data_IF_584741374743
#
_entry.id   IF_584741374743
#
_cell.length_a   1.000
_cell.length_b   1.000
_cell.length_c   1.000
_cell.angle_alpha   90.00
_cell.angle_beta   90.00
_cell.angle_gamma   90.00
#
_symmetry.space_group_name_H-M   'P 1'
#
loop_
_entity.id
_entity.type
_entity.pdbx_description
1 polymer ?
#
# COMPACT_ATOMS: atom_id res chain seq x y z
N UNK A 1 -16.37 1.93 -2.43
CA UNK A 1 -16.45 0.70 -2.70
C UNK A 1 -17.23 -0.29 -2.88
N UNK A 2 -18.92 0.38 -2.34
CA UNK A 2 -19.57 -0.49 -2.33
C UNK A 2 -20.51 -0.33 -4.40
N UNK A 3 -20.26 1.10 -4.38
CA UNK A 3 -20.70 2.37 -5.47
C UNK A 3 -19.34 1.10 -6.73
N UNK A 4 -18.34 1.08 -6.65
CA UNK A 4 -17.50 0.66 -7.74
C UNK A 4 -18.06 -0.93 -8.46
N UNK A 5 -18.32 -1.54 -7.01
CA UNK A 5 -18.19 -3.11 -7.07
C UNK A 5 -20.18 -2.99 -8.06
N UNK A 6 -21.00 -1.89 -7.60
CA UNK A 6 -21.96 -2.20 -7.93
C UNK A 6 -22.20 -2.04 -9.65
N UNK A 7 -20.86 -1.29 -9.82
CA UNK A 7 -20.54 -0.61 -11.19
C UNK A 7 -20.02 -1.49 -11.96
N UNK A 8 -19.41 -2.92 -11.58
CA UNK A 8 -18.64 -3.98 -12.10
C UNK A 8 -20.16 -5.18 -12.15
N UNK A 9 -21.17 -4.53 -12.39
CA UNK A 9 -21.89 -5.55 -12.19
C UNK A 9 -22.17 -6.71 -11.52
N UNK A 10 -22.05 -5.93 -10.14
CA UNK A 10 -22.02 -7.20 -9.19
C UNK A 10 -23.28 -6.64 -8.30
N UNK A 11 -23.78 -7.79 -7.49
CA UNK A 11 -25.12 -7.88 -6.65
C UNK A 11 -24.53 -6.84 -5.24
N UNK A 12 -24.88 -5.97 -5.00
CA UNK A 12 -23.98 -5.54 -3.61
C UNK A 12 -25.18 -5.27 -2.46
N UNK A 13 -25.29 -5.88 -1.80
CA UNK A 13 -25.66 -5.65 -0.25
C UNK A 13 -24.79 -4.63 0.52
N UNK A 14 -25.42 -3.94 1.21
CA UNK A 14 -24.70 -2.97 2.50
C UNK A 14 -25.65 -3.11 3.87
N UNK A 15 -24.73 -3.57 4.60
CA UNK A 15 -25.29 -3.91 6.19
C UNK A 15 -24.83 -2.88 6.62
N UNK A 16 -25.59 -1.79 7.41
CA UNK A 16 -25.60 -0.74 8.37
C UNK A 16 -26.53 -0.69 9.80
N UNK A 17 -26.04 -0.28 11.00
CA UNK A 17 -26.66 0.14 11.57
C UNK A 17 -27.07 1.17 12.29
N UNK A 18 -26.83 1.98 11.17
CA UNK A 18 -27.85 2.98 10.70
C UNK A 18 -28.47 3.68 9.45
N UNK A 19 -29.65 3.66 10.14
CA UNK A 19 -31.07 3.93 8.47
C UNK A 19 -30.57 5.07 7.83
N UNK A 20 -30.05 6.10 8.25
CA UNK A 20 -29.63 7.10 7.31
C UNK A 20 -28.61 7.04 6.35
N UNK A 21 -27.43 6.33 7.13
CA UNK A 21 -26.17 5.72 6.08
C UNK A 21 -26.85 4.69 5.17
N UNK A 22 -27.65 3.41 4.96
CA UNK A 22 -28.64 2.59 4.31
C UNK A 22 -29.57 3.24 3.14
N UNK A 23 -29.97 4.49 3.45
CA UNK A 23 -30.76 5.38 2.44
C UNK A 23 -30.26 6.13 2.39
N UNK A 24 -29.22 6.58 2.06
CA UNK A 24 -27.57 7.54 1.95
C UNK A 24 -27.73 6.52 0.50
N UNK A 25 -27.03 5.43 0.43
CA UNK A 25 -26.12 4.83 -0.34
C UNK A 25 -27.23 4.11 -1.29
N UNK A 26 -28.42 3.55 -0.71
CA UNK A 26 -29.57 2.78 -1.62
C UNK A 26 -30.13 3.90 -2.69
N UNK A 27 -30.66 5.56 -2.58
CA UNK A 27 -30.53 6.29 -3.02
C UNK A 27 -29.73 6.61 -4.19
N UNK A 28 -28.39 6.36 -3.89
CA UNK A 28 -27.14 7.53 -4.72
C UNK A 28 -26.70 5.77 -5.63
N UNK A 29 -26.67 4.52 -5.50
CA UNK A 29 -26.46 3.26 -6.32
C UNK A 29 -27.24 2.21 -6.48
N UNK A 30 -27.22 1.64 -7.07
CA UNK A 30 -27.92 0.09 -7.31
C UNK A 30 -27.50 -0.84 -5.95
N UNK A 31 -27.91 -0.63 -5.20
CA UNK A 31 -27.67 -1.90 -4.15
C UNK A 31 -28.66 -1.77 -3.63
N UNK A 32 -28.75 -3.14 -2.67
CA UNK A 32 -29.77 -3.61 -1.25
C UNK A 32 -29.16 -3.14 -0.64
N UNK A 33 -30.15 -2.25 0.65
CA UNK A 33 -29.59 -2.52 2.01
C UNK A 33 -30.24 -3.05 2.94
N UNK A 34 -29.30 -3.30 3.96
CA UNK A 34 -30.15 -3.98 5.25
C UNK A 34 -29.87 -3.15 6.52
N UNK A 35 -30.92 -2.85 7.46
CA UNK A 35 -30.41 -1.79 8.68
C UNK A 35 -30.02 -3.12 9.77
N UNK A 36 -29.28 -3.11 10.27
CA UNK A 36 -28.98 -3.84 11.26
C UNK A 36 -27.23 -4.24 11.30
N UNK A 37 -26.93 -5.25 12.53
CA UNK A 37 -25.40 -5.21 13.28
C UNK A 37 -24.99 -6.68 11.98
N UNK A 38 -24.33 -6.32 11.44
CA UNK A 38 -23.31 -7.22 10.74
C UNK A 38 -23.09 -8.53 11.39
N UNK A 39 -22.84 -8.38 12.61
CA UNK A 39 -22.25 -9.52 13.34
C UNK A 39 -23.47 -10.64 13.92
N UNK A 40 -24.81 -10.07 13.49
CA UNK A 40 -26.16 -10.53 13.97
C UNK A 40 -26.19 -11.51 12.96
N UNK A 41 -26.76 -12.88 13.29
CA UNK A 41 -26.81 -14.04 12.17
C UNK A 41 -28.15 -13.75 11.71
N UNK A 42 -29.15 -13.38 12.10
CA UNK A 42 -30.52 -12.69 11.56
C UNK A 42 -30.39 -11.70 10.37
N UNK A 43 -30.04 -10.54 10.89
CA UNK A 43 -29.44 -9.62 10.26
C UNK A 43 -28.27 -10.03 8.77
N UNK A 44 -27.50 -11.33 8.83
CA UNK A 44 -26.70 -11.66 7.85
C UNK A 44 -28.18 -12.56 6.89
N UNK A 45 -29.07 -13.15 8.07
CA UNK A 45 -29.61 -13.86 6.87
C UNK A 45 -30.77 -13.00 5.84
N UNK A 46 -31.30 -11.66 6.40
CA UNK A 46 -32.12 -10.77 5.91
C UNK A 46 -30.96 -10.38 4.31
N UNK A 47 -29.73 -9.93 4.87
CA UNK A 47 -28.91 -9.59 3.73
C UNK A 47 -28.58 -10.77 2.46
N UNK A 48 -29.34 -11.98 2.42
CA UNK A 48 -29.10 -13.09 1.78
C UNK A 48 -27.49 -14.09 1.63
N UNK A 49 -26.88 -14.05 3.23
CA UNK A 49 -25.65 -14.32 3.34
C UNK A 49 -25.21 -15.74 2.61
N UNK A 50 -26.54 -16.62 2.45
CA UNK A 50 -26.39 -17.85 1.96
C UNK A 50 -25.87 -17.95 0.42
N UNK A 51 -26.28 -17.29 -0.30
CA UNK A 51 -26.11 -16.99 -1.65
C UNK A 51 -24.64 -16.17 -2.08
N UNK A 52 -24.28 -15.27 -1.20
CA UNK A 52 -23.24 -14.50 -1.42
C UNK A 52 -21.91 -15.05 -1.69
N UNK A 53 -21.26 -14.95 -2.18
CA UNK A 53 -20.02 -15.27 -3.02
C UNK A 53 -18.44 -14.60 -1.67
N UNK A 54 -18.95 -13.58 -1.00
CA UNK A 54 -17.89 -12.58 -1.00
C UNK A 54 -18.36 -11.70 0.48
N UNK A 55 -18.19 -11.94 1.52
CA UNK A 55 -18.46 -10.65 2.83
C UNK A 55 -17.34 -10.02 2.78
N UNK A 56 -17.52 -8.41 2.99
CA UNK A 56 -16.11 -7.66 3.15
C UNK A 56 -17.07 -6.68 4.50
N UNK A 57 -16.38 -6.69 5.44
CA UNK A 57 -16.23 -6.49 7.01
C UNK A 57 -15.18 -4.93 6.95
N UNK A 58 -16.21 -3.67 6.96
CA UNK A 58 -15.31 -2.45 6.67
C UNK A 58 -15.67 -1.54 7.97
N UNK A 59 -16.89 -2.07 9.60
CA UNK A 59 -16.87 -1.16 10.17
C UNK A 59 -16.00 -0.76 11.09
N UNK A 60 -15.85 0.26 12.14
CA UNK A 60 -14.78 0.83 13.19
C UNK A 60 -14.18 0.78 14.12
N UNK A 61 -14.76 -0.76 14.09
CA UNK A 61 -13.95 -1.60 15.38
C UNK A 61 -13.55 -3.38 14.93
N UNK A 62 -12.34 -3.29 14.43
CA UNK A 62 -11.54 -4.50 14.28
C UNK A 62 -12.46 -5.74 14.74
N UNK A 63 -13.00 -6.21 16.26
CA UNK A 63 -13.25 -6.84 16.74
C UNK A 63 -14.22 -7.52 16.17
N UNK A 64 -15.50 -6.58 15.61
CA UNK A 64 -16.92 -6.25 14.67
C UNK A 64 -16.54 -6.78 13.69
N UNK A 65 -15.77 -6.45 13.10
CA UNK A 65 -14.72 -7.24 11.83
C UNK A 65 -14.63 -8.33 11.39
N UNK A 66 -14.05 -8.86 12.66
CA UNK A 66 -13.48 -9.85 12.38
C UNK A 66 -14.89 -11.05 12.96
N UNK A 67 -15.94 -10.72 13.87
CA UNK A 67 -16.91 -11.45 14.35
C UNK A 67 -18.03 -11.32 13.13
N UNK A 68 -18.30 -10.61 12.49
CA UNK A 68 -18.62 -10.40 11.36
C UNK A 68 -18.29 -11.19 10.35
N UNK A 69 -17.20 -11.69 9.63
CA UNK A 69 -16.42 -13.02 9.20
C UNK A 69 -16.67 -14.06 9.48
N UNK A 70 -16.27 -14.38 10.82
CA UNK A 70 -16.62 -15.61 11.35
C UNK A 70 -18.12 -16.10 11.30
N UNK A 71 -18.77 -15.30 11.72
CA UNK A 71 -20.59 -15.51 11.77
C UNK A 71 -20.84 -15.82 10.51
N UNK A 72 -20.62 -15.10 9.48
CA UNK A 72 -21.38 -14.63 7.91
C UNK A 72 -20.23 -16.43 7.32
N UNK A 73 -19.10 -16.53 7.53
CA UNK A 73 -18.55 -18.10 7.15
C UNK A 73 -19.19 -19.18 7.67
N UNK A 74 -19.96 -19.27 9.40
CA UNK A 74 -20.55 -20.35 9.57
C UNK A 74 -22.15 -20.16 8.45
N UNK A 75 -22.62 -18.70 8.13
CA UNK A 75 -23.67 -19.20 7.92
C UNK A 75 -23.97 -19.02 6.06
N UNK A 76 -22.89 -18.96 5.37
CA UNK A 76 -23.17 -18.85 4.29
C UNK A 76 -22.26 -19.28 3.57
N UNK A 77 -20.71 -19.99 4.34
CA UNK A 77 -19.54 -20.44 3.43
C UNK A 77 -18.87 -19.42 2.41
N UNK A 78 -19.27 -18.12 2.45
CA UNK A 78 -18.57 -17.02 1.75
C UNK A 78 -17.16 -16.75 2.25
N UNK A 79 -16.32 -16.59 0.96
CA UNK A 79 -15.34 -15.66 1.19
C UNK A 79 -15.23 -14.22 2.00
N UNK A 80 -14.45 -14.37 2.78
CA UNK A 80 -14.49 -13.14 3.81
C UNK A 80 -13.22 -12.20 4.08
N UNK A 81 -13.37 -10.73 4.57
CA UNK A 81 -12.50 -9.83 3.84
C UNK A 81 -12.85 -9.05 5.00
N UNK A 82 -11.34 -9.51 6.21
CA UNK A 82 -11.98 -8.02 7.64
C UNK A 82 -10.74 -6.83 7.61
N UNK A 83 -11.39 -5.97 7.43
CA UNK A 83 -10.63 -4.61 7.81
C UNK A 83 -10.11 -4.57 9.28
N UNK A 84 -8.32 -4.54 9.52
CA UNK A 84 -8.19 -4.62 10.86
C UNK A 84 -7.42 -3.59 10.68
N UNK A 85 -7.61 -2.85 11.42
CA UNK A 85 -6.12 -1.53 11.89
C UNK A 85 -5.35 -1.55 12.72
N UNK A 86 -5.50 -1.86 14.25
CA UNK A 86 -4.74 -2.10 15.09
C UNK A 86 -3.22 -2.77 15.04
N UNK A 87 -2.60 -2.10 15.53
CA UNK A 87 -1.01 -2.29 15.31
C UNK A 87 -0.90 -3.68 16.10
N UNK A 88 -1.47 -4.24 17.27
CA UNK A 88 -1.72 -5.34 17.82
C UNK A 88 -1.67 -6.36 17.15
N UNK A 89 -2.92 -6.36 16.10
CA UNK A 89 -3.47 -7.39 15.46
C UNK A 89 -2.40 -7.83 14.47
N UNK A 90 -1.56 -7.07 13.76
CA UNK A 90 -0.93 -6.88 12.81
C UNK A 90 0.49 -7.94 12.61
N UNK A 91 0.71 -7.93 14.18
CA UNK A 91 2.12 -9.18 14.17
C UNK A 91 1.43 -10.36 14.42
N UNK A 92 -0.02 -10.24 14.46
CA UNK A 92 -0.48 -12.19 14.32
C UNK A 92 -1.67 -12.34 13.27
N UNK A 93 -1.30 -11.64 12.62
CA UNK A 93 -2.41 -11.56 11.19
C UNK A 93 -2.78 -13.07 10.92
N UNK A 94 -1.53 -13.57 10.22
CA UNK A 94 -1.42 -14.84 9.84
C UNK A 94 -2.26 -16.14 10.63
N UNK A 95 -1.91 -15.85 12.27
CA UNK A 95 -2.33 -16.70 12.99
C UNK A 95 -4.00 -16.47 13.07
N UNK A 96 -4.83 -15.26 13.23
CA UNK A 96 -5.75 -14.72 13.20
C UNK A 96 -6.66 -14.81 12.13
N UNK A 97 -6.02 -15.20 10.43
CA UNK A 97 -6.63 -15.47 9.61
C UNK A 97 -7.02 -17.02 9.41
N UNK A 98 -5.89 -17.64 10.00
CA UNK A 98 -5.76 -18.93 9.51
C UNK A 98 -7.00 -19.93 10.89
N UNK A 99 -6.77 -19.37 11.83
CA UNK A 99 -7.91 -19.85 13.24
C UNK A 99 -9.02 -19.02 12.97
N UNK A 100 -9.49 -18.05 12.54
CA UNK A 100 -11.00 -18.03 12.23
C UNK A 100 -10.99 -18.36 11.01
N UNK A 101 -10.34 -18.12 9.86
CA UNK A 101 -10.57 -19.23 8.62
C UNK A 101 -10.77 -18.26 7.22
N UNK A 102 -10.39 -16.88 8.09
CA UNK A 102 -10.73 -15.65 7.51
C UNK A 102 -9.92 -16.06 5.84
N UNK A 103 -10.54 -15.63 4.64
CA UNK A 103 -9.91 -15.41 3.02
C UNK A 103 -9.29 -14.81 2.95
N UNK A 104 -8.93 -13.53 3.80
CA UNK A 104 -8.13 -12.42 3.95
C UNK A 104 -8.16 -11.67 5.03
N UNK A 105 -7.45 -10.36 5.44
CA UNK A 105 -7.07 -9.76 6.29
C UNK A 105 -6.39 -8.10 5.95
N UNK A 106 -7.05 -7.10 5.81
CA UNK A 106 -6.55 -5.84 5.12
C UNK A 106 -6.41 -4.73 5.84
N UNK A 107 -5.17 -3.87 5.90
CA UNK A 107 -5.12 -2.68 6.87
C UNK A 107 -4.43 -1.58 5.97
N UNK A 108 -6.02 -0.98 4.88
CA UNK A 108 -5.63 0.25 4.32
C UNK A 108 -4.90 1.09 4.91
N UNK A 109 -4.70 1.53 5.76
CA UNK A 109 -3.84 2.39 6.50
C UNK A 109 -2.05 2.13 6.69
N UNK A 110 -2.33 1.05 6.89
CA UNK A 110 -0.76 0.11 6.82
C UNK A 110 0.04 0.30 4.63
N UNK A 111 -1.15 -0.34 4.01
CA UNK A 111 -1.26 0.18 2.84
C UNK A 111 -0.42 1.51 2.61
N UNK A 112 -1.73 2.36 2.84
CA UNK A 112 -0.99 3.89 2.64
C UNK A 112 -0.14 4.28 2.78
N UNK A 113 0.57 3.54 4.47
CA UNK A 113 1.71 4.21 4.31
C UNK A 113 2.73 4.14 3.86
N UNK A 114 2.60 2.32 3.39
CA UNK A 114 4.05 1.52 3.14
C UNK A 114 4.11 2.56 1.25
N UNK A 115 2.76 2.75 1.02
CA UNK A 115 3.22 3.40 -1.02
C UNK A 115 3.74 5.26 -0.27
N UNK A 116 2.98 5.71 0.74
CA UNK A 116 3.66 7.23 0.75
C UNK A 116 5.18 7.04 1.06
N UNK A 117 6.22 6.27 1.84
CA UNK A 117 7.17 5.89 2.75
C UNK A 117 8.00 5.24 0.87
N UNK A 118 7.30 4.64 0.43
CA UNK A 118 7.86 3.97 -1.26
C UNK A 118 7.94 4.98 -2.02
N UNK A 119 7.39 6.08 -1.98
CA UNK A 119 7.50 7.36 -2.92
C UNK A 119 8.90 8.17 -2.64
N UNK A 120 8.74 8.05 -1.25
CA UNK A 120 9.90 8.96 -0.47
C UNK A 120 11.38 8.44 -0.43
N UNK A 121 11.11 7.23 -0.90
CA UNK A 121 12.48 6.95 -1.13
C UNK A 121 13.41 7.20 -1.74
N UNK A 122 12.52 6.94 -3.21
CA UNK A 122 12.98 7.46 -4.39
C UNK A 122 12.24 8.79 -5.30
N UNK A 123 12.27 9.74 -4.71
CA UNK A 123 11.59 11.23 -5.30
C UNK A 123 11.87 11.25 -6.42
N UNK A 124 13.01 10.54 -7.68
CA UNK A 124 13.53 10.77 -8.94
C UNK A 124 13.04 10.26 -9.88
N UNK A 125 12.01 8.84 -9.31
CA UNK A 125 11.79 7.95 -10.04
C UNK A 125 10.58 8.77 -10.60
N UNK A 126 9.54 8.67 -11.63
CA UNK A 126 8.95 8.86 -12.07
C UNK A 126 7.49 8.00 -12.13
N UNK A 127 7.99 6.70 -11.63
CA UNK A 127 6.67 5.33 -11.73
C UNK A 127 7.71 4.44 -11.02
N UNK A 128 7.17 3.67 -10.27
CA UNK A 128 7.44 2.43 -9.25
C UNK A 128 6.67 1.13 -9.43
N UNK A 129 6.69 0.26 -9.75
CA UNK A 129 6.21 -0.90 -9.87
C UNK A 129 6.73 -2.24 -9.19
N UNK A 130 6.18 -2.35 -7.56
CA UNK A 130 6.88 -3.46 -6.89
C UNK A 130 6.52 -5.02 -7.80
N UNK A 131 7.97 -5.63 -7.25
CA UNK A 131 7.52 -7.38 -7.89
C UNK A 131 8.22 -7.69 -6.53
N UNK A 132 7.61 -9.46 -6.86
CA UNK A 132 7.32 -10.26 -5.48
C UNK A 132 8.13 -10.11 -4.21
N UNK A 133 6.76 -9.16 -3.54
CA UNK A 133 6.76 -8.55 -2.25
C UNK A 133 7.51 -7.66 -2.18
N UNK A 134 7.86 -6.65 -2.86
CA UNK A 134 9.15 -5.88 -2.26
C UNK A 134 10.62 -6.07 -2.30
N UNK A 135 10.91 -7.21 -3.20
CA UNK A 135 12.08 -7.57 -3.51
C UNK A 135 12.78 -6.95 -5.02
N UNK A 136 11.76 -7.08 -5.59
CA UNK A 136 12.59 -6.05 -7.12
C UNK A 136 11.57 -4.57 -7.72
N UNK A 137 12.23 -3.93 -7.76
CA UNK A 137 11.52 -2.95 -8.55
C UNK A 137 11.49 -2.60 -9.75
N UNK A 138 10.55 -2.26 -10.19
CA UNK A 138 10.70 -1.69 -11.57
C UNK A 138 10.71 0.15 -11.43
N UNK A 139 11.55 0.35 -11.95
CA UNK A 139 11.66 1.95 -11.90
C UNK A 139 11.29 2.76 -13.09
N UNK A 140 10.98 3.73 -13.13
CA UNK A 140 10.42 4.59 -14.97
C UNK A 140 11.64 5.78 -14.00
N UNK A 141 12.15 6.58 -15.03
CA UNK A 141 13.28 7.58 -14.68
C UNK A 141 13.26 8.15 -15.91
N UNK A 142 13.33 9.31 -16.18
CA UNK A 142 14.22 10.10 -17.26
C UNK A 142 15.32 10.62 -17.26
N UNK A 143 16.06 10.26 -18.23
CA UNK A 143 17.38 10.44 -18.62
C UNK A 143 17.92 12.06 -18.34
N UNK A 144 18.79 12.32 -17.61
CA UNK A 144 18.91 14.03 -17.35
C UNK A 144 19.79 14.31 -18.62
N UNK A 145 19.78 15.34 -19.17
CA UNK A 145 21.00 15.77 -20.46
C UNK A 145 22.47 15.97 -19.81
N UNK A 146 22.72 16.25 -18.31
CA UNK A 146 24.04 15.66 -17.58
C UNK A 146 24.52 14.34 -17.12
N UNK A 147 23.32 13.26 -17.45
CA UNK A 147 23.73 12.12 -17.14
C UNK A 147 25.15 11.29 -17.57
N UNK A 148 25.60 10.45 -17.08
CA UNK A 148 27.05 9.85 -17.83
C UNK A 148 26.42 8.96 -18.57
N UNK A 149 25.02 8.42 -18.65
CA UNK A 149 24.43 7.56 -19.47
C UNK A 149 24.08 8.15 -21.15
N UNK A 150 24.01 9.25 -21.10
CA UNK A 150 23.69 9.68 -22.73
C UNK A 150 25.03 9.52 -23.51
N UNK A 151 24.46 9.16 -24.73
CA UNK A 151 25.24 8.68 -25.97
C UNK A 151 25.90 7.16 -25.58
N UNK A 152 26.13 6.40 -24.53
CA UNK A 152 26.17 5.49 -24.45
C UNK A 152 25.15 4.28 -25.02
N UNK A 153 25.87 2.95 -25.11
CA UNK A 153 24.65 1.77 -25.44
C UNK A 153 24.97 0.95 -24.03
N UNK A 154 23.69 0.47 -24.55
CA UNK A 154 23.18 -0.24 -23.06
C UNK A 154 24.02 -1.51 -23.18
N UNK A 155 24.86 -2.39 -23.74
CA UNK A 155 25.71 -3.21 -23.41
C UNK A 155 26.68 -2.58 -22.29
N UNK A 156 27.58 -1.82 -23.04
CA UNK A 156 28.48 -1.09 -22.26
C UNK A 156 27.92 -0.46 -20.78
N UNK A 157 26.75 -0.63 -20.73
CA UNK A 157 25.68 -0.08 -19.39
C UNK A 157 25.55 -1.49 -18.99
N UNK A 158 25.07 -2.45 -19.05
CA UNK A 158 24.98 -3.52 -18.77
C UNK A 158 26.39 -4.00 -18.07
N UNK A 159 27.86 -4.21 -18.82
CA UNK A 159 28.68 -4.43 -18.06
C UNK A 159 29.50 -4.31 -17.01
N UNK A 160 28.96 -2.75 -16.75
CA UNK A 160 29.09 -1.75 -15.53
C UNK A 160 28.70 -2.15 -14.14
N UNK A 161 26.95 -2.56 -14.82
CA UNK A 161 26.13 -2.67 -13.70
C UNK A 161 25.44 -4.19 -13.81
N UNK A 162 26.01 -5.19 -13.61
CA UNK A 162 24.98 -6.45 -13.98
C UNK A 162 24.44 -7.19 -12.63
N UNK A 163 23.53 -6.03 -12.14
CA UNK A 163 22.65 -6.65 -11.19
C UNK A 163 21.33 -5.67 -11.52
N UNK A 164 21.51 -4.94 -12.96
CA UNK A 164 20.43 -4.21 -12.88
C UNK A 164 19.71 -4.36 -14.50
N UNK A 165 18.33 -4.44 -15.09
CA UNK A 165 18.23 -4.83 -16.21
C UNK A 165 17.48 -3.55 -16.56
N UNK A 166 17.83 -3.06 -17.63
CA UNK A 166 16.62 -1.92 -18.23
C UNK A 166 15.67 -2.92 -19.76
N UNK A 167 14.63 -2.71 -18.74
CA UNK A 167 13.68 -3.48 -19.91
C UNK A 167 12.78 -2.45 -20.54
N UNK A 168 12.37 -1.46 -20.43
CA UNK A 168 12.19 -0.63 -21.28
C UNK A 168 12.14 0.55 -21.71
N UNK A 169 12.33 1.13 -22.79
CA UNK A 169 12.76 2.41 -23.04
C UNK A 169 11.64 3.06 -24.16
N UNK A 170 11.27 4.27 -23.52
CA UNK A 170 10.65 5.23 -24.16
C UNK A 170 11.22 6.26 -24.57
N UNK A 171 11.43 6.88 -25.90
CA UNK A 171 12.04 7.75 -26.52
C UNK A 171 10.67 8.94 -27.44
N UNK A 172 10.69 9.84 -27.24
CA UNK A 172 9.94 10.86 -28.28
C UNK A 172 7.95 10.06 -28.40
N UNK A 173 8.00 9.47 -26.92
CA UNK A 173 6.73 9.00 -27.24
C UNK A 173 6.67 7.50 -27.76
N UNK A 174 7.72 6.86 -28.02
CA UNK A 174 7.77 5.00 -28.73
C UNK A 174 8.52 4.79 -27.84
N UNK A 175 7.42 3.42 -27.38
CA UNK A 175 8.06 2.46 -26.48
C UNK A 175 8.56 1.46 -27.02
N UNK A 176 10.07 1.30 -26.69
CA UNK A 176 10.63 0.07 -27.24
C UNK A 176 11.29 -0.93 -26.12
N UNK A 177 11.38 -2.27 -26.71
CA UNK A 177 11.96 -3.34 -25.62
C UNK A 177 13.96 -2.95 -26.29
N UNK A 178 14.87 -2.56 -25.47
CA UNK A 178 16.06 -1.94 -26.18
C UNK A 178 16.66 -3.09 -26.15
N UNK A 179 17.24 -3.12 -27.08
CA UNK A 179 19.06 -4.65 -27.40
C UNK A 179 20.03 -3.82 -26.59
N UNK A 180 21.17 -4.40 -26.77
CA UNK A 180 22.42 -4.01 -26.24
C UNK A 180 22.76 -3.04 -27.50
N UNK A 181 22.53 -2.82 -28.35
CA UNK A 181 22.96 -1.57 -29.55
C UNK A 181 22.19 -0.31 -29.22
N UNK A 182 21.19 -0.49 -28.33
CA UNK A 182 20.17 0.81 -28.48
C UNK A 182 20.96 1.81 -27.42
N UNK A 183 21.02 2.98 -28.09
CA UNK A 183 21.99 4.06 -27.92
C UNK A 183 21.27 5.28 -26.74
N UNK A 184 21.44 5.22 -25.34
CA UNK A 184 20.64 6.01 -24.67
C UNK A 184 20.67 7.64 -24.74
N UNK A 185 19.82 8.28 -25.26
CA UNK A 185 20.05 9.90 -25.30
C UNK A 185 19.18 10.65 -24.44
N UNK A 186 19.75 12.53 -24.16
CA UNK A 186 18.63 12.99 -23.09
C UNK A 186 17.08 13.03 -23.12
N UNK A 187 16.33 12.86 -21.71
CA UNK A 187 15.41 12.71 -21.92
C UNK A 187 14.23 11.51 -22.09
N UNK A 188 15.13 10.45 -22.56
CA UNK A 188 14.70 9.16 -22.96
C UNK A 188 13.69 8.66 -21.30
N UNK A 189 12.88 7.84 -21.48
CA UNK A 189 12.21 7.53 -20.02
C UNK A 189 12.89 5.95 -20.50
N UNK A 190 13.47 5.32 -18.91
CA UNK A 190 14.41 4.27 -18.78
C UNK A 190 13.33 3.56 -18.33
N UNK A 191 13.27 2.37 -17.99
CA UNK A 191 12.83 1.23 -16.61
C UNK A 191 13.73 0.37 -16.62
N UNK A 192 13.84 -0.05 -14.94
CA UNK A 192 14.87 -0.48 -14.94
C UNK A 192 14.49 -1.86 -13.82
N UNK A 193 14.82 -2.60 -13.65
CA UNK A 193 14.48 -3.66 -12.77
C UNK A 193 15.74 -3.83 -11.83
N UNK A 194 15.46 -3.53 -10.41
CA UNK A 194 16.45 -3.64 -9.60
C UNK A 194 15.95 -3.40 -8.08
N UNK A 195 17.10 -4.05 -7.67
CA UNK A 195 16.80 -3.55 -6.19
C UNK A 195 16.82 -2.43 -5.01
N UNK A 196 16.10 -2.29 -4.50
CA UNK A 196 16.01 -0.84 -3.57
C UNK A 196 17.37 -0.49 -3.28
N UNK A 197 18.30 -1.52 -2.81
CA UNK A 197 19.50 -0.99 -2.07
C UNK A 197 20.38 -0.40 -3.25
N UNK A 198 20.28 -1.21 -4.40
CA UNK A 198 21.23 -1.01 -5.62
C UNK A 198 20.28 0.26 -6.61
N UNK A 199 19.37 0.65 -6.38
CA UNK A 199 18.55 1.57 -7.04
C UNK A 199 19.42 2.87 -6.67
N UNK A 200 19.40 3.39 -5.45
CA UNK A 200 19.96 4.63 -4.74
C UNK A 200 21.58 4.71 -5.05
N UNK A 201 22.39 3.87 -5.24
CA UNK A 201 23.78 3.37 -5.66
C UNK A 201 24.04 3.83 -7.33
N UNK A 202 22.63 3.10 -8.05
CA UNK A 202 23.03 3.78 -9.21
C UNK A 202 22.16 4.90 -9.87
N UNK A 203 21.24 5.64 -9.05
CA UNK A 203 20.98 6.51 -9.26
C UNK A 203 22.26 7.70 -9.20
N UNK A 204 23.37 7.53 -7.93
CA UNK A 204 23.95 8.27 -7.37
C UNK A 204 25.35 7.83 -8.50
N UNK A 205 25.47 7.00 -9.16
CA UNK A 205 26.59 6.79 -10.14
C UNK A 205 25.92 7.25 -11.69
N UNK A 206 24.67 7.44 -11.78
CA UNK A 206 24.52 8.20 -13.46
C UNK A 206 24.53 9.61 -13.06
N UNK A 207 24.59 10.29 -11.73
CA UNK A 207 24.35 11.49 -11.76
C UNK A 207 23.15 12.07 -11.44
N UNK A 208 22.33 11.27 -11.56
CA UNK A 208 21.30 11.80 -10.86
C UNK A 208 21.07 11.59 -9.18
N UNK A 209 20.49 13.53 -8.99
CA UNK A 209 20.80 13.47 -7.87
C UNK A 209 18.72 12.92 -7.15
N UNK A 210 19.58 12.52 -6.26
CA UNK A 210 18.72 11.75 -5.30
C UNK A 210 18.49 13.17 -4.12
N UNK A 211 17.33 13.60 -4.68
CA UNK A 211 16.77 14.28 -3.46
C UNK A 211 16.63 13.45 -1.95
N UNK A 212 16.94 13.29 -1.45
CA UNK A 212 16.88 12.59 -0.39
C UNK A 212 16.00 13.11 0.61
N UNK A 213 14.81 12.53 1.14
CA UNK A 213 14.02 13.54 2.55
C UNK A 213 14.85 13.12 3.48
N UNK A 214 15.18 14.25 4.33
CA UNK A 214 16.05 14.08 5.53
C UNK A 214 14.53 14.37 6.46
N UNK A 215 13.49 15.00 6.68
CA UNK A 215 12.73 15.39 7.25
C UNK A 215 11.46 15.49 6.72
N UNK A 216 10.31 14.80 7.23
CA UNK A 216 8.95 14.90 7.08
C UNK A 216 8.30 15.87 8.54
N UNK A 217 7.14 16.65 7.89
CA UNK A 217 6.58 16.86 8.82
C UNK A 217 4.98 16.40 8.35
N UNK A 218 4.09 15.84 9.67
CA UNK A 218 3.04 15.19 9.33
C UNK A 218 2.15 16.15 10.22
N UNK A 219 0.84 16.45 9.64
CA UNK A 219 -0.26 16.19 10.31
C UNK A 219 -1.19 15.70 10.59
N UNK A 220 -1.57 15.53 11.84
CA UNK A 220 -3.02 14.66 12.23
C UNK A 220 -2.32 13.39 13.06
N UNK A 221 -2.30 13.02 13.99
CA UNK A 221 -1.98 11.85 14.34
C UNK A 221 -2.66 10.18 14.68
N UNK A 222 -3.58 10.00 13.13
CA UNK A 222 -4.56 8.85 12.95
C UNK A 222 -3.38 7.60 12.70
N UNK A 223 -3.93 6.90 12.14
CA UNK A 223 -3.27 5.63 12.15
C UNK A 223 -2.35 5.83 10.80
N UNK A 224 -2.81 6.12 9.74
CA UNK A 224 -1.79 5.98 8.62
C UNK A 224 -0.22 7.01 9.31
N UNK A 225 -0.85 8.24 10.22
CA UNK A 225 0.91 8.61 10.80
C UNK A 225 1.41 7.90 11.65
N UNK A 226 0.72 6.85 12.48
CA UNK A 226 1.50 5.58 13.32
C UNK A 226 2.72 4.84 12.44
N UNK A 227 1.82 4.28 11.34
CA UNK A 227 2.64 3.40 10.35
C UNK A 227 3.68 4.33 9.72
N UNK A 228 3.13 5.52 8.96
CA UNK A 228 4.41 6.22 8.35
C UNK A 228 5.03 6.67 9.24
N UNK A 229 5.22 6.87 10.53
CA UNK A 229 6.58 7.20 11.05
C UNK A 229 7.08 6.37 11.56
N UNK A 230 6.60 5.06 12.10
CA UNK A 230 7.54 4.06 12.10
C UNK A 230 8.49 3.44 11.22
N UNK A 231 8.09 3.53 9.68
CA UNK A 231 8.46 3.14 8.36
C UNK A 231 9.62 4.47 8.16
N UNK A 232 9.66 5.89 8.35
CA UNK A 232 10.49 6.81 8.15
C UNK A 232 11.38 6.92 8.95
N UNK A 233 11.21 7.15 10.51
CA UNK A 233 12.07 6.54 11.27
C UNK A 233 13.17 5.83 11.53
N UNK A 234 12.53 4.27 10.59
CA UNK A 234 13.30 3.10 10.25
C UNK A 234 14.41 3.78 9.43
N UNK A 235 13.62 4.35 8.00
CA UNK A 235 14.66 4.86 7.30
C UNK A 235 15.53 6.18 7.37
N UNK A 236 15.68 6.39 8.78
CA UNK A 236 16.52 7.35 9.06
C UNK A 236 16.24 9.04 8.95
N UNK A 237 15.04 8.97 8.30
CA UNK A 237 13.68 10.34 8.19
C UNK A 237 13.93 11.43 9.73
N UNK A 238 13.73 12.51 9.45
CA UNK A 238 13.59 12.96 11.12
C UNK A 238 11.89 13.13 10.41
N UNK A 239 11.00 12.89 11.66
CA UNK A 239 9.43 13.15 11.26
C UNK A 239 8.77 14.09 12.90
N UNK A 240 8.24 15.05 12.31
CA UNK A 240 7.15 15.61 13.52
C UNK A 240 6.06 15.54 12.95
N UNK A 241 5.85 15.51 14.24
CA UNK A 241 3.64 14.93 14.10
C UNK A 241 2.97 16.39 14.82
N UNK A 242 2.57 17.12 13.60
CA UNK A 242 1.46 18.06 14.18
C UNK A 242 0.11 17.18 14.62
N UNK A 243 -0.60 17.28 16.25
CA UNK A 243 -1.73 16.59 16.45
C UNK A 243 -2.56 17.54 17.30
N UNK A 244 -3.54 17.38 17.62
CA UNK A 244 -4.28 18.45 18.41
C UNK A 244 -4.47 17.81 19.56
N UNK A 245 -4.76 17.06 19.53
CA UNK A 245 -5.71 16.14 21.11
C UNK A 245 -4.15 15.36 21.09
N UNK A 246 -3.61 15.96 22.91
CA UNK A 246 -2.42 16.05 23.48
C UNK A 246 -2.66 14.21 23.92
N UNK A 247 -3.65 13.79 24.50
CA UNK A 247 -3.11 12.46 24.83
C UNK A 247 -2.68 11.13 23.62
N UNK A 248 -3.40 11.99 22.27
CA UNK A 248 -3.02 11.36 20.89
C UNK A 248 -1.77 11.21 21.16
N UNK A 249 -0.86 12.31 21.11
CA UNK A 249 0.32 13.28 21.41
C UNK A 249 1.56 12.03 21.82
N UNK A 250 0.95 11.86 23.27
CA UNK A 250 1.40 11.05 23.98
C UNK A 250 1.80 9.77 23.99
N UNK A 251 0.54 9.07 23.31
CA UNK A 251 0.55 7.73 22.64
C UNK A 251 1.47 7.49 21.72
N UNK A 252 1.20 8.85 20.59
CA UNK A 252 2.24 8.44 19.54
C UNK A 252 3.27 8.68 19.66
N UNK A 253 4.13 9.15 21.07
CA UNK A 253 5.38 9.46 21.45
C UNK A 253 6.01 8.32 21.99
N UNK A 254 5.07 7.77 22.59
CA UNK A 254 5.33 6.54 23.65
C UNK A 254 5.60 5.45 23.22
N UNK A 255 5.06 5.13 21.82
CA UNK A 255 4.91 3.81 20.80
C UNK A 255 5.96 4.27 19.87
N UNK A 256 6.55 5.34 19.60
CA UNK A 256 7.78 5.44 18.63
C UNK A 256 9.33 5.93 19.28
N UNK A 257 9.01 5.92 20.46
CA UNK A 257 10.73 5.56 21.26
C UNK A 257 10.77 4.53 21.37
N UNK A 258 9.79 3.23 21.78
CA UNK A 258 10.03 2.10 21.68
C UNK A 258 10.18 1.23 20.26
N UNK A 259 10.13 2.00 19.03
CA UNK A 259 10.67 1.52 17.58
C UNK A 259 12.00 1.88 17.62
N UNK A 260 12.44 2.49 17.99
CA UNK A 260 14.34 2.63 17.37
C UNK A 260 14.10 1.74 17.63
N UNK A 261 15.43 1.06 16.22
CA UNK A 261 16.24 -0.06 16.04
C UNK A 261 17.06 0.19 17.34
N UNK A 262 16.75 -1.21 18.29
CA UNK A 262 18.05 -1.51 18.87
C UNK A 262 19.14 -1.89 18.32
N UNK A 263 20.93 -1.66 18.57
CA UNK A 263 21.76 -1.79 17.46
C UNK A 263 22.21 -3.36 17.44
N UNK A 264 21.06 -4.36 17.92
CA UNK A 264 21.34 -5.68 18.05
C UNK A 264 20.32 -6.21 16.72
N UNK A 265 19.50 -5.30 16.30
CA UNK A 265 18.59 -6.42 15.03
C UNK A 265 18.75 -5.52 13.56
N UNK A 266 20.34 -5.41 13.49
CA UNK A 266 20.79 -5.30 12.37
C UNK A 266 21.50 -6.07 11.98
N UNK A 267 21.19 -7.50 12.38
CA UNK A 267 22.21 -8.45 12.03
C UNK A 267 21.58 -9.55 11.06
#
# INVERSE_FOLDING_TARGET
>A
MAAQLSQEDNNVTVVDKDSDVIRNITGLYDVMGVVGNGASYNTLQEADIEHADLLIAVSRSDELNLLCCVVARQAGRCHTIARVRNSVYRKEKEFIRRELGLSMIINPEFAAAQEIARLLRLPTAIEIDSFSKGRVEMLRFKVPANSVLVGKQLKDVSATHADLLICVAEKQGQVVIPDGNYRIDAGDSLSILVTLKKAAEFFRKIGVKTNQVHSAMIVGGGEITYYLTCILVHMGIKVTIIEKNKQRCEELSDCLLYTSPSPRDCS
#
